data_IF_848336320534
#
_entry.id   IF_848336320534
#
_cell.length_a   1.000
_cell.length_b   1.000
_cell.length_c   1.000
_cell.angle_alpha   90.00
_cell.angle_beta   90.00
_cell.angle_gamma   90.00
#
_symmetry.space_group_name_H-M   'P 1'
#
loop_
_entity.id
_entity.type
_entity.pdbx_description
1 polymer ?
#
# COMPACT_ATOMS: atom_id res chain seq x y z
N UNK A 1 44.71 -28.07 13.92
CA UNK A 1 44.68 -28.40 14.03
C UNK A 1 43.24 -28.37 13.79
N UNK A 2 42.28 -28.70 13.36
CA UNK A 2 41.55 -28.45 13.08
C UNK A 2 40.87 -27.42 12.75
N UNK A 3 40.92 -26.76 13.04
CA UNK A 3 39.83 -25.80 12.87
C UNK A 3 39.52 -25.84 11.36
N UNK A 4 39.65 -25.77 10.55
CA UNK A 4 39.15 -25.85 9.46
C UNK A 4 37.50 -25.40 9.43
N UNK A 5 37.20 -26.25 10.39
CA UNK A 5 35.87 -26.40 10.26
C UNK A 5 35.43 -25.01 10.18
N UNK A 6 35.78 -24.52 11.04
CA UNK A 6 35.16 -23.15 11.13
C UNK A 6 34.25 -22.91 9.61
N UNK A 7 35.22 -22.62 8.60
CA UNK A 7 34.78 -22.19 7.04
C UNK A 7 33.27 -22.87 6.85
N UNK A 8 33.19 -24.05 7.47
CA UNK A 8 32.14 -24.78 7.16
C UNK A 8 31.22 -24.06 7.77
N UNK A 9 31.38 -23.92 8.69
CA UNK A 9 29.88 -23.02 9.37
C UNK A 9 29.44 -21.91 8.45
N UNK A 10 30.31 -21.42 8.55
CA UNK A 10 30.12 -20.09 7.46
C UNK A 10 29.20 -20.42 6.33
N UNK A 11 30.01 -21.29 5.53
CA UNK A 11 29.18 -21.53 4.62
C UNK A 11 27.64 -22.29 4.67
N UNK A 12 27.30 -22.35 5.40
CA UNK A 12 25.90 -23.04 6.00
C UNK A 12 24.85 -21.54 6.36
N UNK A 13 25.99 -20.75 7.08
CA UNK A 13 24.82 -19.56 7.58
C UNK A 13 24.26 -19.15 6.27
N UNK A 14 25.49 -18.66 4.85
CA UNK A 14 24.69 -18.08 3.93
C UNK A 14 23.71 -18.59 3.27
N UNK A 15 23.70 -19.68 3.52
CA UNK A 15 22.25 -20.61 3.03
C UNK A 15 20.83 -20.38 3.28
N UNK A 16 21.14 -19.60 4.77
CA UNK A 16 19.88 -18.88 5.05
C UNK A 16 18.99 -17.16 4.43
N UNK A 17 20.11 -16.80 3.84
CA UNK A 17 19.85 -15.40 3.74
C UNK A 17 18.52 -15.28 2.34
N UNK A 18 17.78 -14.75 2.72
CA UNK A 18 16.50 -14.34 1.95
C UNK A 18 16.52 -13.12 1.67
N UNK A 19 16.58 -12.68 0.16
CA UNK A 19 16.65 -10.85 0.25
C UNK A 19 14.60 -10.48 0.80
N UNK A 20 15.03 -9.34 1.45
CA UNK A 20 13.44 -8.86 1.98
C UNK A 20 12.86 -8.30 1.26
N UNK A 21 11.43 -8.49 1.01
CA UNK A 21 10.23 -7.91 0.57
C UNK A 21 10.77 -6.49 0.17
N UNK A 22 10.92 -5.74 -1.05
CA UNK A 22 10.60 -4.26 -1.29
C UNK A 22 9.24 -4.04 -1.16
N UNK A 23 8.99 -3.21 0.38
CA UNK A 23 8.07 -2.21 0.42
C UNK A 23 7.76 -1.26 -0.85
N UNK A 24 6.40 -1.24 -1.35
CA UNK A 24 6.51 0.17 -2.58
C UNK A 24 5.47 1.07 -1.68
N UNK A 25 5.39 2.49 -2.22
CA UNK A 25 4.95 3.07 -2.53
C UNK A 25 3.97 3.95 -3.69
N UNK A 26 2.83 3.46 -3.59
CA UNK A 26 1.88 3.23 -5.39
C UNK A 26 0.88 4.42 -4.82
N UNK A 27 1.24 5.63 -5.91
CA UNK A 27 0.04 6.87 -6.02
C UNK A 27 -1.07 6.58 -6.55
N UNK A 28 -2.12 7.01 -5.93
CA UNK A 28 -3.01 7.44 -6.54
C UNK A 28 -3.63 8.63 -6.68
N UNK A 29 -3.98 9.54 -7.97
CA UNK A 29 -4.32 10.96 -8.14
C UNK A 29 -5.81 10.72 -7.94
N UNK A 30 -6.39 11.77 -7.55
CA UNK A 30 -7.49 12.20 -7.56
C UNK A 30 -7.52 13.77 -8.26
N UNK A 31 -8.38 13.88 -9.26
CA UNK A 31 -8.59 14.85 -10.11
C UNK A 31 -10.00 14.66 -10.63
N UNK A 32 -10.75 15.80 -10.35
CA UNK A 32 -11.80 16.01 -10.69
C UNK A 32 -12.85 14.53 -10.93
N UNK A 33 -12.97 14.75 -9.26
CA UNK A 33 -13.61 13.60 -8.46
C UNK A 33 -13.34 12.24 -8.87
N UNK A 34 -12.28 11.75 -9.39
CA UNK A 34 -12.17 10.70 -9.99
C UNK A 34 -10.35 10.26 -9.41
N UNK A 35 -10.89 8.97 -8.63
CA UNK A 35 -9.68 8.29 -8.19
C UNK A 35 -8.86 7.58 -9.62
N UNK A 36 -7.40 8.14 -9.58
CA UNK A 36 -6.86 7.07 -10.68
C UNK A 36 -5.42 6.52 -10.38
N UNK A 37 -5.14 5.46 -10.33
CA UNK A 37 -5.97 4.59 -11.42
C UNK A 37 -7.27 4.18 -10.49
N UNK A 38 -8.38 3.36 -10.80
CA UNK A 38 -9.29 2.85 -10.38
C UNK A 38 -9.31 1.92 -9.60
N UNK A 39 -8.21 1.39 -10.17
CA UNK A 39 -8.41 -0.06 -9.59
C UNK A 39 -6.20 -0.79 -9.35
N UNK A 40 -6.23 -1.03 -7.87
CA UNK A 40 -4.60 -1.17 -7.38
C UNK A 40 -4.11 -2.55 -7.26
N UNK A 41 -3.59 -3.26 -7.43
CA UNK A 41 -3.14 -4.46 -6.94
C UNK A 41 -1.36 -3.98 -5.90
N UNK A 42 -1.72 -4.33 -5.00
CA UNK A 42 -0.40 -3.48 -3.93
C UNK A 42 -0.09 -5.42 -2.89
N UNK A 43 0.69 -5.15 -2.31
CA UNK A 43 1.49 -6.52 -1.19
C UNK A 43 1.52 -6.03 0.01
N UNK A 44 0.90 -6.51 0.85
CA UNK A 44 0.89 -6.49 2.83
C UNK A 44 2.38 -5.40 2.37
N UNK A 45 2.59 -4.66 3.66
CA UNK A 45 3.50 -3.41 3.58
C UNK A 45 3.85 -2.55 2.94
N UNK A 46 3.57 -2.54 1.86
CA UNK A 46 2.88 -1.67 0.84
C UNK A 46 2.34 -0.12 1.20
N UNK A 47 2.76 1.10 0.50
CA UNK A 47 2.35 2.21 1.35
C UNK A 47 0.82 2.95 -0.41
N UNK A 48 -0.05 3.00 0.26
CA UNK A 48 -1.02 3.90 -0.47
C UNK A 48 -0.76 5.33 -0.53
N UNK A 49 -0.03 6.02 -1.80
CA UNK A 49 -0.73 7.53 -1.37
C UNK A 49 -1.72 8.27 -2.25
N UNK A 50 -2.76 8.65 -1.65
CA UNK A 50 -3.40 9.32 -2.29
C UNK A 50 -3.17 10.88 -2.41
N UNK A 51 -2.75 11.12 -3.84
CA UNK A 51 -2.64 12.72 -3.81
C UNK A 51 -4.06 13.13 -4.30
N UNK A 52 -4.27 14.26 -3.91
CA UNK A 52 -5.57 14.93 -4.02
C UNK A 52 -5.26 16.32 -5.11
N UNK A 53 -5.69 16.63 -5.98
CA UNK A 53 -5.54 17.62 -7.07
C UNK A 53 -6.69 18.64 -6.96
N UNK A 54 -7.61 17.89 -6.09
CA UNK A 54 -8.80 19.43 -6.11
C UNK A 54 -9.02 20.56 -5.09
N UNK A 55 -9.88 20.77 -5.45
CA UNK A 55 -10.00 22.34 -4.35
C UNK A 55 -10.69 21.76 -2.95
N UNK A 56 -11.48 20.45 -3.24
CA UNK A 56 -12.13 19.79 -2.23
C UNK A 56 -12.03 18.64 -1.19
N UNK A 57 -11.84 18.55 -0.13
CA UNK A 57 -11.43 17.54 0.72
C UNK A 57 -12.34 15.83 -0.08
N UNK A 58 -11.73 14.84 -0.18
CA UNK A 58 -11.99 13.77 -0.30
C UNK A 58 -11.54 12.83 0.80
N UNK A 59 -12.02 11.88 0.62
CA UNK A 59 -11.48 10.15 1.36
C UNK A 59 -11.66 9.46 0.36
N UNK A 60 -11.08 8.39 1.01
CA UNK A 60 -10.59 7.08 0.43
C UNK A 60 -11.31 6.25 1.80
N UNK A 61 -12.39 5.37 1.44
CA UNK A 61 -13.23 4.90 2.79
C UNK A 61 -13.18 3.41 2.50
N UNK A 62 -12.74 2.33 2.98
CA UNK A 62 -13.42 0.99 2.88
C UNK A 62 -14.53 0.72 2.84
N UNK A 63 -15.33 0.18 1.83
CA UNK A 63 -16.82 -0.21 2.34
C UNK A 63 -17.16 -1.10 3.57
N UNK A 64 -16.11 -1.66 4.16
CA UNK A 64 -16.14 -2.53 4.67
C UNK A 64 -15.57 -1.85 6.27
N UNK A 65 -15.35 -0.54 6.28
CA UNK A 65 -14.52 0.29 7.09
C UNK A 65 -13.54 -0.20 8.17
N UNK A 66 -12.66 -1.05 7.57
CA UNK A 66 -11.53 -1.87 7.32
C UNK A 66 -10.60 -0.43 7.43
N UNK A 67 -10.61 1.20 7.04
CA UNK A 67 -9.87 1.98 7.15
C UNK A 67 -10.66 2.96 6.44
N UNK A 68 -10.23 4.07 6.71
CA UNK A 68 -10.85 5.56 6.09
C UNK A 68 -10.01 6.69 6.77
N UNK A 69 -9.22 7.16 5.00
CA UNK A 69 -8.21 8.36 4.84
C UNK A 69 -8.94 9.45 4.51
N UNK A 70 -8.95 10.74 5.28
CA UNK A 70 -9.00 12.16 4.66
C UNK A 70 -7.82 12.32 3.84
N UNK A 71 -8.09 13.25 3.07
CA UNK A 71 -7.23 13.66 2.04
C UNK A 71 -7.87 15.20 2.03
N UNK A 72 -7.12 16.62 2.39
CA UNK A 72 -7.52 17.61 2.73
C UNK A 72 -7.27 18.58 1.17
N UNK A 73 -7.71 19.19 0.55
CA UNK A 73 -7.18 20.05 -0.59
C UNK A 73 -6.07 19.86 -0.79
N UNK A 74 -5.64 19.80 -1.90
CA UNK A 74 -3.94 20.06 -2.76
C UNK A 74 -3.28 19.15 -1.77
N UNK A 75 -3.61 18.07 -0.69
CA UNK A 75 -2.70 17.56 -0.14
C UNK A 75 -2.77 16.19 -0.62
N UNK A 76 -1.79 15.22 0.08
CA UNK A 76 -1.66 14.14 0.11
C UNK A 76 -2.05 13.10 1.57
N UNK A 77 -2.48 12.15 1.32
CA UNK A 77 -2.69 11.35 2.67
C UNK A 77 -2.15 9.88 2.26
N UNK A 78 -1.64 9.27 3.48
CA UNK A 78 -1.54 7.54 3.05
C UNK A 78 -1.64 6.45 3.95
N UNK A 79 -1.58 5.49 3.32
CA UNK A 79 -2.43 4.12 4.18
C UNK A 79 -1.33 2.86 3.97
N UNK A 80 -0.55 2.52 5.05
CA UNK A 80 0.22 1.58 4.96
C UNK A 80 -0.77 0.22 4.98
N UNK A 81 -0.25 -0.64 4.22
CA UNK A 81 -1.04 -1.97 3.84
C UNK A 81 -0.86 -2.62 5.01
N UNK A 82 -1.83 -3.17 5.68
CA UNK A 82 -0.94 -4.38 6.75
C UNK A 82 -1.99 -5.99 6.52
N UNK A 83 -3.22 -5.84 5.92
CA UNK A 83 -4.13 -6.84 5.54
C UNK A 83 -4.40 -7.14 4.04
N UNK A 84 -4.27 -8.52 3.91
CA UNK A 84 -4.29 -8.87 2.73
C UNK A 84 -6.15 -8.91 2.21
N UNK A 85 -6.72 -8.51 1.30
CA UNK A 85 -7.69 -8.87 0.86
C UNK A 85 -8.32 -8.13 -0.58
N UNK A 86 -9.40 -7.72 -0.61
CA UNK A 86 -10.17 -7.19 -1.98
C UNK A 86 -11.11 -6.06 -0.69
N UNK A 87 -10.44 -4.71 -1.56
CA UNK A 87 -11.50 -4.12 -0.89
C UNK A 87 -11.77 -2.85 -1.95
N UNK A 88 -12.96 -2.91 -2.02
CA UNK A 88 -13.54 -1.90 -2.62
C UNK A 88 -13.69 -0.46 -1.71
N UNK A 89 -13.65 1.22 -2.11
CA UNK A 89 -13.45 1.98 -1.61
C UNK A 89 -14.23 3.35 -2.43
N UNK A 90 -14.87 4.09 -1.52
CA UNK A 90 -15.29 5.31 -1.85
C UNK A 90 -14.98 6.56 -1.60
N UNK A 91 -15.69 7.91 -1.48
CA UNK A 91 -15.34 8.99 -1.01
C UNK A 91 -16.62 9.21 -0.26
N UNK A 92 -16.46 9.46 1.05
CA UNK A 92 -17.67 9.78 1.95
C UNK A 92 -18.42 10.93 1.21
N UNK A 93 -17.65 12.02 0.72
CA UNK A 93 -18.56 13.26 0.16
C UNK A 93 -18.89 13.08 -0.83
N UNK A 94 -18.68 12.26 -1.68
CA UNK A 94 -19.06 12.44 -3.62
C UNK A 94 -19.51 10.48 -3.89
N UNK A 95 -20.33 9.64 -3.27
CA UNK A 95 -20.42 8.26 -2.89
C UNK A 95 -20.23 7.89 -4.60
N UNK A 96 -20.37 8.31 -5.53
CA UNK A 96 -20.14 7.65 -7.26
C UNK A 96 -18.11 7.85 -7.45
N UNK A 97 -17.70 8.77 -6.28
CA UNK A 97 -15.92 8.45 -6.84
C UNK A 97 -15.82 7.00 -6.26
N UNK A 98 -15.48 5.93 -6.80
CA UNK A 98 -15.18 4.30 -6.47
C UNK A 98 -14.13 3.74 -7.09
N UNK A 99 -13.33 2.84 -6.37
CA UNK A 99 -12.05 2.21 -6.69
C UNK A 99 -12.31 1.37 -5.94
N UNK A 100 -10.65 0.27 -5.91
CA UNK A 100 -10.65 -1.25 -5.50
C UNK A 100 -9.25 -1.03 -5.35
N UNK A 101 -9.11 -1.60 -4.35
CA UNK A 101 -7.78 -2.31 -3.48
C UNK A 101 -7.38 -3.35 -3.45
N UNK A 102 -6.47 -4.28 -4.67
CA UNK A 102 -6.20 -5.93 -3.80
C UNK A 102 -5.07 -5.66 -3.03
N UNK A 103 -4.81 -6.53 -2.20
CA UNK A 103 -3.68 -6.72 -1.52
C UNK A 103 -3.10 -7.87 -1.49
N UNK A 104 -2.48 -8.31 -1.75
CA UNK A 104 -1.91 -9.96 -1.73
C UNK A 104 -0.72 -9.77 -0.69
N UNK A 105 -0.20 -10.84 -0.57
CA UNK A 105 0.51 -11.43 0.90
C UNK A 105 1.69 -11.25 0.16
#
# INVERSE_FOLDING_TARGET
MTPGRTGLVAVALLGLWFAPAHAETIYVTIENLVFTPTEVTAKVGDTIVWDNKDFVTHTATATNNDWNVVISPKQASKLELRKAGTFDYFCRFHPNMKARLVVTQ
#
